data_IF_191662340660
#
_entry.id   IF_191662340660
#
_cell.length_a   1.000
_cell.length_b   1.000
_cell.length_c   1.000
_cell.angle_alpha   90.00
_cell.angle_beta   90.00
_cell.angle_gamma   90.00
#
_symmetry.space_group_name_H-M   'P 1'
#
loop_
_entity.id
_entity.type
_entity.pdbx_description
1 polymer ?
#
# COMPACT_ATOMS: atom_id res chain seq x y z
N UNK A 1 54.73 -43.18 -1.09
CA UNK A 1 54.10 -41.88 -0.74
C UNK A 1 53.43 -41.44 -2.04
N UNK A 2 51.86 -41.47 -2.63
CA UNK A 2 51.68 -40.73 -3.71
C UNK A 2 50.15 -40.29 -2.83
N UNK A 3 49.81 -40.11 -1.72
CA UNK A 3 48.65 -39.78 -1.57
C UNK A 3 48.32 -38.47 -1.03
N UNK A 4 49.47 -37.52 -1.30
CA UNK A 4 49.46 -36.15 -0.37
C UNK A 4 49.37 -35.11 -1.99
N UNK A 5 49.90 -35.48 -2.62
CA UNK A 5 49.88 -34.86 -4.17
C UNK A 5 48.06 -34.22 -4.45
N UNK A 6 47.33 -35.32 -4.68
CA UNK A 6 46.00 -34.88 -4.84
C UNK A 6 44.61 -34.41 -4.15
N UNK A 7 44.74 -34.35 -2.92
CA UNK A 7 44.40 -33.58 -2.01
C UNK A 7 44.97 -31.98 -1.96
N UNK A 8 46.19 -31.56 -2.26
CA UNK A 8 46.85 -30.15 -2.41
C UNK A 8 46.18 -29.85 -3.51
N UNK A 9 46.09 -30.27 -5.15
CA UNK A 9 45.65 -30.13 -6.35
C UNK A 9 44.37 -29.76 -6.46
N UNK A 10 43.37 -30.46 -5.67
CA UNK A 10 41.59 -30.41 -5.57
C UNK A 10 41.74 -29.33 -4.37
N UNK A 11 42.35 -28.83 -3.82
CA UNK A 11 41.54 -27.89 -2.97
C UNK A 11 42.62 -26.35 -3.71
N UNK A 12 43.27 -26.57 -4.45
CA UNK A 12 43.68 -25.42 -5.21
C UNK A 12 42.73 -25.36 -6.44
N UNK A 13 41.92 -26.33 -7.07
CA UNK A 13 40.84 -26.13 -8.03
C UNK A 13 40.12 -25.28 -7.58
N UNK A 14 39.40 -25.94 -6.38
CA UNK A 14 38.44 -25.16 -5.38
C UNK A 14 38.47 -23.86 -5.21
N UNK A 15 39.60 -23.48 -4.82
CA UNK A 15 40.33 -22.02 -4.28
C UNK A 15 39.87 -20.91 -5.95
N UNK A 16 40.37 -22.13 -7.23
CA UNK A 16 40.67 -21.32 -8.28
C UNK A 16 39.09 -21.35 -8.84
N UNK A 17 38.52 -22.09 -8.79
CA UNK A 17 36.89 -21.89 -8.93
C UNK A 17 35.70 -20.88 -7.84
N UNK A 18 36.18 -20.64 -6.93
CA UNK A 18 35.92 -19.92 -6.02
C UNK A 18 36.35 -18.28 -6.29
N UNK A 19 37.40 -18.21 -6.28
CA UNK A 19 38.33 -17.05 -7.35
C UNK A 19 37.40 -16.07 -8.39
N UNK A 20 37.28 -17.33 -9.09
CA UNK A 20 36.86 -17.19 -10.65
C UNK A 20 35.16 -16.71 -10.57
N UNK A 21 34.68 -17.67 -9.66
CA UNK A 21 33.29 -17.17 -9.62
C UNK A 21 32.72 -15.74 -8.59
N UNK A 22 33.55 -15.65 -8.02
CA UNK A 22 33.95 -13.81 -7.46
C UNK A 22 33.95 -13.08 -7.99
N UNK A 23 35.25 -13.22 -9.36
CA UNK A 23 35.16 -12.12 -10.06
C UNK A 23 34.69 -11.62 -11.51
N UNK A 24 33.87 -12.89 -11.45
CA UNK A 24 32.60 -12.75 -12.61
C UNK A 24 31.62 -12.32 -11.85
N UNK A 25 30.95 -12.62 -10.61
CA UNK A 25 30.06 -12.13 -9.96
C UNK A 25 30.64 -10.58 -9.47
N UNK A 26 31.94 -9.94 -9.07
CA UNK A 26 32.13 -8.79 -8.80
C UNK A 26 32.23 -7.90 -10.66
N UNK A 27 32.52 -8.63 -11.26
CA UNK A 27 32.23 -8.01 -12.91
C UNK A 27 30.59 -7.34 -13.24
N UNK A 28 30.23 -8.45 -12.71
CA UNK A 28 28.46 -8.50 -13.38
C UNK A 28 27.78 -7.64 -12.76
N UNK A 29 28.33 -7.18 -11.00
CA UNK A 29 27.94 -5.84 -10.61
C UNK A 29 28.68 -4.53 -10.75
N UNK A 30 29.60 -4.50 -11.04
CA UNK A 30 30.18 -3.73 -11.72
C UNK A 30 29.88 -2.95 -12.90
N UNK A 31 29.35 -3.88 -13.96
CA UNK A 31 28.70 -3.68 -15.17
C UNK A 31 27.16 -3.49 -15.33
N UNK A 32 26.63 -4.05 -14.06
CA UNK A 32 25.33 -3.62 -14.04
C UNK A 32 25.40 -2.32 -13.06
N UNK A 33 26.23 -1.86 -12.60
CA UNK A 33 26.15 -0.70 -11.85
C UNK A 33 25.78 0.69 -11.97
N UNK A 34 26.48 0.87 -13.68
CA UNK A 34 26.36 2.00 -14.09
C UNK A 34 24.77 2.17 -14.78
N UNK A 35 24.49 1.04 -15.23
CA UNK A 35 22.76 0.82 -15.51
C UNK A 35 21.86 1.30 -14.84
N UNK A 36 22.05 0.54 -13.54
CA UNK A 36 21.02 0.69 -12.46
C UNK A 36 21.03 2.18 -11.93
N UNK A 37 22.24 2.97 -11.68
CA UNK A 37 22.76 4.13 -11.12
C UNK A 37 21.71 4.80 -12.67
N UNK A 38 21.86 4.62 -13.67
CA UNK A 38 21.29 5.70 -14.66
C UNK A 38 19.73 5.21 -14.81
N UNK A 39 19.09 3.86 -14.05
CA UNK A 39 18.13 3.71 -14.42
C UNK A 39 17.10 4.01 -13.37
N UNK A 40 18.29 3.95 -11.71
CA UNK A 40 17.48 5.02 -10.66
C UNK A 40 17.08 6.05 -10.60
N UNK A 41 18.69 6.78 -11.30
CA UNK A 41 18.74 8.59 -12.05
C UNK A 41 17.70 8.68 -12.46
N UNK A 42 16.61 8.00 -13.42
CA UNK A 42 16.09 8.26 -14.59
C UNK A 42 14.42 7.74 -13.76
N UNK A 43 14.34 6.94 -13.00
CA UNK A 43 13.15 6.96 -12.05
C UNK A 43 12.97 8.05 -10.63
N UNK A 44 13.78 8.38 -10.08
CA UNK A 44 14.31 9.68 -9.08
C UNK A 44 13.94 11.26 -10.03
N UNK A 45 13.85 11.00 -11.50
CA UNK A 45 13.91 12.22 -12.30
C UNK A 45 12.47 12.00 -12.97
N UNK A 46 12.09 11.13 -13.26
CA UNK A 46 10.72 11.26 -13.65
C UNK A 46 9.77 9.48 -13.44
N UNK A 47 9.28 9.77 -12.15
CA UNK A 47 9.07 8.05 -11.64
C UNK A 47 7.41 7.95 -12.99
N UNK A 48 6.76 6.56 -13.03
CA UNK A 48 6.03 6.44 -14.44
C UNK A 48 4.85 7.17 -13.45
N UNK A 49 4.01 8.01 -14.42
CA UNK A 49 2.61 9.09 -13.90
C UNK A 49 1.98 7.92 -13.89
N UNK A 50 0.97 7.41 -12.58
CA UNK A 50 -0.34 6.66 -12.59
C UNK A 50 -1.40 7.46 -13.42
N UNK A 51 -1.76 6.40 -14.56
CA UNK A 51 -2.74 6.34 -15.23
C UNK A 51 -3.96 6.01 -14.54
N UNK A 52 -5.14 6.73 -14.98
CA UNK A 52 -6.48 6.74 -14.36
C UNK A 52 -7.47 6.40 -15.46
N UNK A 53 -8.58 5.67 -15.05
CA UNK A 53 -9.94 5.64 -15.69
C UNK A 53 -10.71 5.56 -14.89
N UNK A 54 -11.91 6.19 -14.76
CA UNK A 54 -13.09 6.04 -14.45
C UNK A 54 -14.70 5.71 -14.83
N UNK A 55 -15.21 4.44 -14.43
CA UNK A 55 -15.88 3.83 -15.40
C UNK A 55 -17.42 3.89 -14.51
N UNK A 56 -18.53 4.64 -14.66
CA UNK A 56 -19.92 4.03 -14.12
C UNK A 56 -20.80 3.69 -13.93
N UNK A 57 -20.89 2.47 -12.83
CA UNK A 57 -21.79 1.83 -12.38
C UNK A 57 -23.33 1.49 -12.15
N UNK A 58 -23.78 1.36 -13.72
CA UNK A 58 -25.25 1.75 -14.11
C UNK A 58 -26.02 1.06 -14.08
N UNK A 59 -27.23 0.66 -13.53
CA UNK A 59 -27.80 2.08 -13.22
C UNK A 59 -27.55 2.76 -11.14
N UNK A 60 -27.49 1.56 -10.88
CA UNK A 60 -26.99 1.12 -9.31
C UNK A 60 -26.91 0.09 -9.09
N UNK A 61 -25.63 -0.11 -8.01
CA UNK A 61 -24.99 -1.58 -7.48
C UNK A 61 -26.25 -1.79 -6.87
N UNK A 62 -26.85 -3.24 -7.13
CA UNK A 62 -27.41 -3.93 -5.99
C UNK A 62 -27.11 -4.10 -4.35
N UNK A 63 -27.41 -4.30 -3.44
CA UNK A 63 -26.74 -4.78 -2.07
C UNK A 63 -27.80 -6.02 -1.90
N UNK A 64 -26.91 -7.18 -1.77
CA UNK A 64 -27.60 -8.30 -0.88
C UNK A 64 -27.49 -8.36 0.68
N UNK A 65 -28.76 -8.73 1.30
CA UNK A 65 -28.98 -8.60 2.43
C UNK A 65 -28.32 -10.06 3.20
N UNK A 66 -27.44 -9.98 4.28
CA UNK A 66 -26.61 -11.00 4.68
C UNK A 66 -27.44 -10.82 6.38
N UNK A 67 -28.30 -11.81 6.81
CA UNK A 67 -28.61 -11.93 8.12
C UNK A 67 -27.67 -11.89 9.01
N UNK A 68 -27.99 -11.10 10.43
CA UNK A 68 -27.20 -11.22 11.38
C UNK A 68 -26.76 -12.36 11.64
N UNK A 69 -27.12 -13.36 11.97
CA UNK A 69 -26.24 -14.70 12.21
C UNK A 69 -25.81 -15.43 11.08
N UNK A 70 -25.77 -14.87 9.66
CA UNK A 70 -24.71 -15.26 8.58
C UNK A 70 -23.62 -14.22 8.03
N UNK A 71 -23.18 -13.59 9.08
CA UNK A 71 -22.04 -12.83 8.42
C UNK A 71 -21.07 -13.32 8.07
N UNK A 72 -20.56 -14.47 8.01
CA UNK A 72 -19.65 -14.81 7.75
C UNK A 72 -19.19 -14.19 5.98
N UNK A 73 -17.92 -14.45 5.85
CA UNK A 73 -17.70 -13.90 4.60
C UNK A 73 -17.93 -14.59 3.06
N UNK A 74 -17.97 -16.00 3.40
CA UNK A 74 -18.44 -16.91 2.33
C UNK A 74 -20.41 -16.46 2.29
N UNK A 75 -21.05 -16.08 3.15
CA UNK A 75 -22.55 -15.94 3.18
C UNK A 75 -22.27 -14.75 2.45
N UNK A 76 -21.65 -13.58 2.84
CA UNK A 76 -22.19 -12.62 2.51
C UNK A 76 -21.37 -12.32 1.31
N UNK A 77 -20.55 -12.92 0.54
CA UNK A 77 -20.31 -12.99 -1.20
C UNK A 77 -21.41 -13.98 -1.63
N UNK A 78 -22.03 -14.89 -1.20
CA UNK A 78 -23.49 -15.50 -2.01
C UNK A 78 -24.17 -14.78 -2.37
N UNK A 79 -24.82 -13.88 -0.56
CA UNK A 79 -25.84 -12.78 -0.89
C UNK A 79 -25.40 -11.53 -1.92
N UNK A 80 -24.61 -11.02 -2.21
CA UNK A 80 -23.92 -10.05 -2.81
C UNK A 80 -24.18 -10.85 -4.08
N UNK A 81 -23.89 -11.73 -4.52
CA UNK A 81 -23.56 -12.70 -6.01
C UNK A 81 -25.49 -12.78 -6.35
N UNK A 82 -26.16 -13.26 -5.76
CA UNK A 82 -27.40 -13.23 -5.90
C UNK A 82 -28.42 -12.16 -5.77
N UNK A 83 -27.92 -10.93 -5.37
CA UNK A 83 -28.49 -9.35 -5.75
C UNK A 83 -28.00 -8.93 -7.04
N UNK A 84 -26.63 -9.15 -7.55
CA UNK A 84 -26.60 -8.86 -8.88
C UNK A 84 -24.80 -8.53 -8.46
N UNK A 85 -24.22 -9.41 -9.83
CA UNK A 85 -22.74 -9.14 -10.38
C UNK A 85 -23.16 -8.38 -11.47
N UNK A 86 -22.28 -7.28 -11.48
CA UNK A 86 -21.67 -6.57 -12.54
C UNK A 86 -20.48 -6.29 -13.25
N UNK A 87 -20.51 -6.93 -14.38
CA UNK A 87 -19.34 -7.11 -15.28
C UNK A 87 -19.36 -5.69 -15.80
N UNK A 88 -17.62 -5.41 -16.11
CA UNK A 88 -17.49 -4.34 -16.99
C UNK A 88 -15.94 -4.59 -17.34
N UNK A 89 -16.28 -3.92 -19.19
CA UNK A 89 -14.58 -3.78 -19.20
C UNK A 89 -14.08 -2.46 -19.24
N UNK A 90 -13.03 -2.01 -18.81
CA UNK A 90 -12.71 -0.65 -18.37
C UNK A 90 -11.76 0.21 -19.70
N UNK A 91 -11.89 -0.75 -20.71
CA UNK A 91 -10.70 -1.11 -21.97
C UNK A 91 -9.48 -0.94 -21.66
N UNK A 92 -8.85 -0.51 -21.10
CA UNK A 92 -7.47 -0.47 -20.74
C UNK A 92 -7.05 -1.19 -19.65
N UNK A 93 -5.88 -1.87 -19.41
CA UNK A 93 -5.01 -2.61 -18.35
C UNK A 93 -4.91 -1.50 -17.42
N UNK A 94 -5.02 -2.42 -16.35
CA UNK A 94 -4.99 -2.01 -14.87
C UNK A 94 -4.33 -2.26 -13.67
N UNK A 95 -3.91 -2.04 -12.90
CA UNK A 95 -3.16 -2.51 -11.78
C UNK A 95 -3.50 -2.38 -10.22
N UNK A 96 -4.40 -1.38 -10.22
CA UNK A 96 -5.07 -0.90 -8.93
C UNK A 96 -7.26 -0.45 -9.63
N UNK A 97 -7.57 -0.47 -8.26
CA UNK A 97 -8.82 0.19 -8.62
C UNK A 97 -9.62 0.51 -7.50
N UNK A 98 -10.19 1.65 -6.93
CA UNK A 98 -11.20 1.68 -5.83
C UNK A 98 -12.69 1.93 -6.21
N UNK A 99 -13.57 2.08 -5.38
CA UNK A 99 -14.96 2.44 -6.26
C UNK A 99 -15.25 3.36 -5.28
N UNK A 100 -15.85 4.79 -5.56
CA UNK A 100 -16.31 5.40 -4.89
C UNK A 100 -18.21 5.41 -5.55
N UNK A 101 -18.83 5.98 -4.16
CA UNK A 101 -20.75 6.25 -4.79
C UNK A 101 -21.00 7.56 -3.87
N UNK A 102 -22.27 7.60 -3.90
CA UNK A 102 -23.10 7.86 -2.94
C UNK A 102 -23.14 8.08 -1.23
N UNK A 103 -23.12 8.61 -0.19
CA UNK A 103 -22.70 8.37 0.96
C UNK A 103 -24.11 7.61 0.93
N UNK A 104 -24.23 6.32 1.82
CA UNK A 104 -25.46 5.80 1.76
C UNK A 104 -26.30 6.60 2.96
N UNK A 105 -27.74 6.72 3.29
CA UNK A 105 -28.62 7.21 4.12
C UNK A 105 -28.23 6.81 5.23
N UNK A 106 -27.80 5.86 5.92
CA UNK A 106 -27.38 4.93 6.91
C UNK A 106 -26.00 4.43 7.03
N UNK A 107 -26.00 3.64 8.53
CA UNK A 107 -24.49 3.75 9.16
C UNK A 107 -24.47 2.21 9.12
N UNK A 108 -25.40 0.91 8.27
CA UNK A 108 -25.04 -0.02 8.25
C UNK A 108 -23.68 -0.62 7.66
N UNK A 109 -23.42 -1.24 7.87
CA UNK A 109 -22.02 -2.43 7.44
C UNK A 109 -22.68 -2.94 6.02
N UNK A 110 -21.54 -2.11 4.95
CA UNK A 110 -21.93 -2.38 3.29
C UNK A 110 -20.60 -3.09 3.11
N UNK A 111 -20.14 -4.00 2.75
CA UNK A 111 -18.50 -4.76 1.85
C UNK A 111 -19.01 -4.68 0.79
N UNK A 112 -18.18 -3.81 -0.26
CA UNK A 112 -18.23 -4.05 -1.50
C UNK A 112 -17.11 -5.55 -1.97
N UNK A 113 -18.05 -6.25 -3.08
CA UNK A 113 -16.82 -7.69 -3.23
C UNK A 113 -16.27 -7.72 -4.95
N UNK A 114 -15.19 -7.65 -4.61
CA UNK A 114 -14.88 -6.70 -7.00
C UNK A 114 -13.57 -8.05 -6.74
N UNK A 115 -13.83 -8.73 -8.01
CA UNK A 115 -12.44 -9.34 -8.70
C UNK A 115 -12.22 -8.92 -10.13
N UNK A 116 -11.35 -9.11 -10.53
CA UNK A 116 -10.90 -8.59 -11.40
C UNK A 116 -10.33 -10.06 -12.65
N UNK A 117 -10.05 -9.93 -14.22
CA UNK A 117 -9.71 -10.44 -14.85
C UNK A 117 -9.20 -10.15 -16.52
N UNK A 118 -8.12 -10.07 -17.14
CA UNK A 118 -7.69 -9.84 -18.04
C UNK A 118 -8.31 -10.26 -19.67
N UNK A 119 -8.54 -11.46 -19.35
CA UNK A 119 -9.19 -12.47 -20.63
C UNK A 119 -11.07 -12.54 -20.44
N UNK A 120 -11.59 -12.46 -19.19
CA UNK A 120 -12.66 -12.73 -18.73
C UNK A 120 -13.49 -14.59 -18.76
N UNK A 121 -12.23 -15.27 -18.66
CA UNK A 121 -12.41 -16.58 -18.43
C UNK A 121 -11.32 -17.01 -17.43
N UNK A 122 -10.27 -16.03 -16.93
CA UNK A 122 -9.16 -16.64 -16.02
C UNK A 122 -9.48 -15.33 -15.03
N UNK A 123 -9.95 -15.44 -14.06
CA UNK A 123 -10.67 -14.39 -12.80
C UNK A 123 -9.77 -14.83 -11.40
N UNK A 124 -9.16 -13.43 -10.83
CA UNK A 124 -9.28 -13.03 -9.73
C UNK A 124 -9.89 -14.07 -8.68
N UNK A 125 -9.25 -14.22 -7.10
CA UNK A 125 -10.19 -14.31 -5.89
C UNK A 125 -10.83 -13.11 -5.91
N UNK A 126 -12.35 -13.46 -5.02
CA UNK A 126 -12.77 -12.11 -4.78
C UNK A 126 -12.36 -11.11 -3.66
N UNK A 127 -11.55 -9.80 -4.01
CA UNK A 127 -11.84 -9.56 -2.64
C UNK A 127 -12.77 -8.56 -1.66
N UNK A 128 -12.50 -8.35 -0.73
CA UNK A 128 -13.98 -7.79 0.10
C UNK A 128 -13.06 -6.20 0.61
N UNK A 129 -14.12 -4.96 0.49
CA UNK A 129 -13.40 -4.20 0.79
C UNK A 129 -14.94 -3.60 1.54
N UNK A 130 -14.53 -2.96 2.66
CA UNK A 130 -15.72 -2.35 3.38
C UNK A 130 -15.85 -0.63 2.64
N UNK A 131 -17.19 -0.62 2.43
CA UNK A 131 -17.79 0.87 2.80
C UNK A 131 -17.50 1.67 3.52
N UNK A 132 -16.03 2.32 3.41
CA UNK A 132 -15.79 3.97 4.27
C UNK A 132 -16.54 5.17 4.02
N UNK A 133 -17.06 5.79 4.79
CA UNK A 133 -17.06 6.76 4.64
C UNK A 133 -16.22 7.91 5.32
N UNK A 134 -15.82 9.12 4.28
CA UNK A 134 -14.74 9.92 4.74
C UNK A 134 -14.70 11.64 4.10
N UNK A 135 -14.09 12.34 4.87
CA UNK A 135 -13.72 13.55 4.13
C UNK A 135 -12.51 13.70 4.64
N UNK A 136 -11.99 14.96 4.09
CA UNK A 136 -10.27 15.44 4.46
C UNK A 136 -10.96 17.48 4.15
N UNK A 137 -10.72 17.62 5.55
CA UNK A 137 -10.33 18.92 5.79
C UNK A 137 -12.07 19.40 5.79
N UNK A 138 -12.25 20.54 5.26
CA UNK A 138 -13.79 21.10 4.96
C UNK A 138 -14.47 20.11 3.66
N UNK A 139 -14.35 18.92 3.25
CA UNK A 139 -14.84 18.57 1.64
C UNK A 139 -15.91 17.71 2.19
N UNK A 140 -16.48 17.52 1.11
CA UNK A 140 -17.77 16.99 1.24
C UNK A 140 -17.41 15.03 1.67
N UNK A 141 -18.27 14.70 2.14
CA UNK A 141 -18.07 12.98 2.84
C UNK A 141 -17.96 12.44 1.66
N UNK A 142 -17.59 11.36 1.28
CA UNK A 142 -17.60 10.40 0.14
C UNK A 142 -17.88 8.59 0.65
N UNK A 143 -18.29 8.05 -0.11
CA UNK A 143 -18.67 6.74 0.48
C UNK A 143 -17.56 6.00 -0.42
N UNK A 144 -16.95 5.55 0.30
CA UNK A 144 -15.42 4.55 -0.96
C UNK A 144 -15.06 3.32 -0.50
N UNK A 145 -14.23 2.58 -1.43
CA UNK A 145 -13.37 1.36 -1.00
C UNK A 145 -11.78 2.06 -0.71
N UNK A 146 -11.05 1.47 -0.17
CA UNK A 146 -9.37 1.42 -0.40
C UNK A 146 -9.24 1.74 -1.98
N UNK A 147 -8.09 2.00 -2.23
CA UNK A 147 -6.96 1.37 -3.39
C UNK A 147 -6.57 -0.15 -3.26
N UNK A 148 -7.29 -0.95 -3.99
CA UNK A 148 -6.92 -2.20 -4.07
C UNK A 148 -6.07 -2.46 -4.90
N UNK A 149 -4.66 -2.98 -4.81
CA UNK A 149 -4.09 -3.50 -5.79
C UNK A 149 -4.82 -5.17 -5.66
N UNK A 150 -4.43 -5.49 -7.34
CA UNK A 150 -5.35 -6.69 -7.80
C UNK A 150 -4.19 -7.27 -8.86
N UNK A 151 -3.19 -6.80 -9.21
CA UNK A 151 -2.33 -7.19 -10.12
C UNK A 151 -3.17 -6.77 -11.46
N UNK A 152 -2.62 -7.32 -12.82
CA UNK A 152 -3.28 -6.90 -13.54
C UNK A 152 -4.74 -6.81 -14.25
N UNK A 153 -5.43 -6.38 -14.35
CA UNK A 153 -6.65 -6.75 -14.97
C UNK A 153 -7.51 -5.83 -16.18
N UNK A 154 -8.24 -5.86 -16.25
CA UNK A 154 -9.22 -5.03 -17.58
C UNK A 154 -10.41 -5.45 -17.53
N UNK A 155 -11.08 -6.48 -16.90
CA UNK A 155 -12.75 -6.75 -16.73
C UNK A 155 -12.46 -6.31 -14.86
N UNK A 156 -13.41 -6.32 -14.67
CA UNK A 156 -14.22 -6.02 -13.61
C UNK A 156 -15.41 -6.52 -13.40
N UNK A 157 -15.36 -7.56 -11.93
CA UNK A 157 -17.04 -7.92 -11.72
C UNK A 157 -16.96 -7.23 -10.20
N UNK A 158 -18.09 -6.65 -9.91
CA UNK A 158 -18.49 -6.39 -8.64
C UNK A 158 -19.62 -6.06 -8.29
N UNK A 159 -19.85 -6.66 -7.04
CA UNK A 159 -21.15 -6.73 -6.16
C UNK A 159 -20.78 -6.62 -4.54
N UNK A 160 -22.30 -6.32 -4.32
CA UNK A 160 -22.19 -5.65 -2.53
C UNK A 160 -23.00 -6.32 -2.05
N UNK A 161 -22.41 -6.26 -0.74
CA UNK A 161 -23.57 -7.34 0.63
C UNK A 161 -23.71 -6.06 1.76
N UNK A 162 -24.63 -5.98 2.20
CA UNK A 162 -25.09 -5.54 3.59
C UNK A 162 -25.10 -6.17 4.50
N UNK A 163 -25.15 -6.07 5.84
CA UNK A 163 -25.38 -6.42 7.37
C UNK A 163 -26.70 -5.61 7.93
N UNK A 164 -27.73 -6.60 8.13
CA UNK A 164 -28.83 -6.10 8.61
C UNK A 164 -29.66 -5.69 8.15
N UNK A 165 -31.18 -5.27 8.60
CA UNK A 165 -32.11 -4.70 8.04
C UNK A 165 -32.29 -3.49 7.77
N UNK A 166 -31.46 -2.56 8.16
CA UNK A 166 -31.09 -1.16 7.78
C UNK A 166 -30.38 -1.13 6.78
N UNK A 167 -29.70 -2.35 6.02
CA UNK A 167 -28.77 -1.87 5.16
C UNK A 167 -29.29 -1.39 3.67
N UNK A 168 -28.67 -0.87 3.04
CA UNK A 168 -29.17 -0.17 1.60
C UNK A 168 -29.39 -1.14 0.83
N UNK A 169 -30.51 -0.93 0.06
CA UNK A 169 -30.68 -1.66 -1.28
C UNK A 169 -30.01 -1.60 -2.02
N UNK A 170 -29.56 -0.70 -2.71
CA UNK A 170 -28.63 -0.31 -3.76
C UNK A 170 -27.47 0.51 -3.37
N UNK A 171 -26.58 1.27 -3.84
CA UNK A 171 -25.76 2.13 -3.93
C UNK A 171 -25.91 2.62 -5.65
N UNK A 172 -25.89 4.30 -5.18
CA UNK A 172 -26.18 4.79 -6.05
C UNK A 172 -24.94 5.78 -6.40
N UNK A 173 -24.66 6.31 -8.04
CA UNK A 173 -23.32 7.59 -7.68
C UNK A 173 -21.97 6.66 -8.20
N UNK A 174 -22.12 5.08 -8.10
CA UNK A 174 -21.47 4.16 -8.15
C UNK A 174 -20.21 4.55 -9.45
N UNK A 175 -19.05 5.01 -8.96
CA UNK A 175 -18.16 4.79 -10.11
C UNK A 175 -16.86 3.70 -9.41
N UNK A 176 -16.42 3.29 -10.63
CA UNK A 176 -15.05 2.34 -10.13
C UNK A 176 -14.09 3.22 -11.16
N UNK A 177 -12.85 3.85 -10.15
CA UNK A 177 -11.46 4.67 -10.77
C UNK A 177 -10.60 3.38 -10.95
N UNK A 178 -10.41 3.15 -12.06
CA UNK A 178 -8.62 2.06 -12.23
C UNK A 178 -7.91 2.52 -12.33
N UNK A 179 -6.66 2.47 -11.94
CA UNK A 179 -4.91 3.09 -11.74
C UNK A 179 -4.26 1.99 -12.52
N UNK A 180 -3.14 2.02 -13.35
CA UNK A 180 -2.20 1.62 -13.77
C UNK A 180 -1.11 2.52 -13.12
N UNK A 181 -0.30 1.84 -12.58
CA UNK A 181 0.90 2.01 -11.64
C UNK A 181 1.94 1.28 -12.09
N UNK A 182 2.43 1.00 -13.49
CA UNK A 182 2.91 -0.15 -14.19
C UNK A 182 3.53 0.86 -15.22
N UNK A 183 2.93 1.40 -15.77
CA UNK A 183 2.77 2.05 -17.40
C UNK A 183 2.79 0.70 -18.08
N UNK A 184 3.77 1.19 -19.46
CA UNK A 184 3.83 0.38 -20.45
C UNK A 184 5.15 -0.37 -20.50
N UNK A 185 6.13 -0.53 -18.95
CA UNK A 185 7.26 -0.52 -18.39
C UNK A 185 7.48 -1.97 -17.75
N UNK A 186 6.77 -2.84 -17.78
CA UNK A 186 7.21 -4.43 -17.74
C UNK A 186 8.49 -4.76 -17.61
N UNK A 187 9.56 -4.00 -17.63
CA UNK A 187 10.94 -4.24 -18.05
C UNK A 187 11.71 -3.20 -17.28
N UNK A 188 11.39 -2.39 -16.69
CA UNK A 188 12.18 -1.35 -15.93
C UNK A 188 11.83 -1.82 -14.45
N UNK A 189 10.97 -2.10 -13.79
CA UNK A 189 10.46 -2.42 -12.35
C UNK A 189 12.05 -3.77 -11.87
N UNK A 190 12.33 -4.54 -12.80
CA UNK A 190 13.36 -5.58 -12.48
C UNK A 190 15.13 -4.48 -12.07
N UNK A 191 14.70 -3.17 -12.01
CA UNK A 191 16.40 -2.73 -11.77
C UNK A 191 15.97 -2.41 -10.36
N UNK A 192 14.99 -1.76 -10.04
CA UNK A 192 14.78 -1.02 -8.40
C UNK A 192 14.75 -2.01 -7.34
N UNK A 193 14.58 -3.19 -7.10
CA UNK A 193 15.01 -4.40 -6.90
C UNK A 193 16.03 -4.78 -6.19
N UNK A 194 17.63 -5.08 -6.96
CA UNK A 194 18.48 -5.15 -6.40
C UNK A 194 19.80 -3.85 -6.04
N UNK A 195 18.73 -2.54 -5.31
CA UNK A 195 19.76 -1.53 -5.25
C UNK A 195 18.92 -1.22 -3.77
N UNK A 196 18.69 -2.20 -2.60
CA UNK A 196 18.73 -1.67 -1.39
C UNK A 196 19.70 -1.77 -0.53
N UNK A 197 20.79 -2.45 -0.98
CA UNK A 197 22.15 -2.70 -0.20
C UNK A 197 23.31 -2.35 -0.83
N UNK A 198 23.15 -0.86 -1.26
CA UNK A 198 24.90 -0.13 -1.03
C UNK A 198 24.25 1.78 -1.21
N UNK A 199 23.62 1.90 0.13
CA UNK A 199 24.09 3.48 0.58
C UNK A 199 23.73 3.44 1.79
N UNK A 200 24.85 3.27 3.04
CA UNK A 200 25.14 2.82 4.40
C UNK A 200 26.17 3.08 4.23
N UNK A 201 26.87 4.26 4.40
CA UNK A 201 28.60 4.71 5.24
C UNK A 201 28.54 6.09 4.80
N UNK A 202 28.59 7.27 5.75
CA UNK A 202 29.67 7.62 5.97
C UNK A 202 29.26 8.06 7.70
N UNK A 203 29.20 8.05 8.86
CA UNK A 203 29.30 9.10 10.09
C UNK A 203 30.38 8.25 11.06
N UNK A 204 31.62 8.68 11.29
CA UNK A 204 32.02 8.20 12.16
C UNK A 204 31.79 8.64 13.61
N UNK A 205 32.26 7.53 14.29
CA UNK A 205 31.98 7.51 16.14
C UNK A 205 32.83 8.16 17.12
N UNK A 206 32.33 9.25 17.78
CA UNK A 206 32.89 9.66 18.68
C UNK A 206 31.89 8.85 19.89
N UNK A 207 32.54 8.32 20.68
CA UNK A 207 31.60 7.61 21.99
C UNK A 207 31.57 8.74 23.13
N UNK A 208 29.88 8.72 23.26
CA UNK A 208 29.26 9.14 24.52
C UNK A 208 28.34 8.18 25.35
N UNK A 209 28.24 7.80 26.16
CA UNK A 209 27.82 6.88 27.21
C UNK A 209 26.41 7.07 27.14
N UNK A 210 25.28 6.00 27.84
CA UNK A 210 23.94 5.84 27.20
C UNK A 210 23.01 6.88 28.31
N UNK A 211 22.47 7.63 27.44
CA UNK A 211 20.91 8.27 27.73
C UNK A 211 20.28 7.35 27.85
N UNK A 212 19.28 6.71 28.66
CA UNK A 212 17.76 6.38 28.29
C UNK A 212 17.53 5.65 26.88
N UNK A 213 17.58 4.94 26.42
CA UNK A 213 17.96 4.23 24.43
C UNK A 213 16.47 4.61 23.99
N UNK A 214 16.47 5.99 23.46
CA UNK A 214 15.75 6.97 22.78
C UNK A 214 15.28 5.43 21.44
N UNK A 215 14.33 5.14 21.51
CA UNK A 215 13.75 4.49 19.77
C UNK A 215 14.38 4.84 18.77
N UNK A 216 15.27 4.11 17.79
CA UNK A 216 15.64 5.06 17.08
C UNK A 216 14.39 5.28 15.77
N UNK A 217 15.61 6.20 15.38
CA UNK A 217 13.99 6.61 13.60
C UNK A 217 14.45 5.67 12.72
N UNK A 218 12.96 5.12 12.35
CA UNK A 218 13.05 4.20 11.58
C UNK A 218 13.25 4.87 10.09
N UNK A 219 14.06 4.01 9.67
CA UNK A 219 14.59 3.74 7.73
C UNK A 219 13.21 4.03 7.29
N UNK A 220 13.14 4.61 6.29
CA UNK A 220 11.96 4.95 5.94
C UNK A 220 11.98 5.26 4.54
N UNK A 221 11.16 4.96 3.48
CA UNK A 221 11.06 5.68 1.45
C UNK A 221 10.46 7.38 1.62
N UNK A 222 11.13 7.94 1.50
CA UNK A 222 10.77 9.45 1.62
C UNK A 222 9.52 9.59 0.45
N UNK A 223 8.80 10.75 0.54
CA UNK A 223 7.78 11.28 -0.86
C UNK A 223 8.44 11.12 -2.21
N UNK A 224 9.51 12.03 -2.14
CA UNK A 224 10.99 11.83 -3.28
C UNK A 224 10.76 10.47 -3.87
N UNK A 225 11.26 9.48 -2.33
CA UNK A 225 11.89 8.07 -2.28
C UNK A 225 10.57 7.46 -3.03
N UNK A 226 9.69 7.37 -3.17
CA UNK A 226 8.51 6.83 -3.74
C UNK A 226 7.83 7.19 -4.91
N UNK A 227 8.48 8.34 -5.61
CA UNK A 227 8.00 8.87 -6.62
C UNK A 227 6.75 9.82 -6.39
N UNK A 228 6.39 10.49 -5.57
CA UNK A 228 5.15 11.25 -4.92
C UNK A 228 4.97 12.35 -6.13
N UNK A 229 3.84 12.83 -6.91
CA UNK A 229 3.81 13.67 -7.89
C UNK A 229 3.11 14.58 -6.80
N UNK A 230 4.08 16.05 -6.48
CA UNK A 230 3.58 16.62 -5.93
C UNK A 230 2.84 17.56 -6.15
N UNK A 231 2.12 17.93 -7.55
CA UNK A 231 1.44 18.57 -8.44
C UNK A 231 0.44 18.20 -7.83
N UNK A 232 -0.52 16.92 -7.38
CA UNK A 232 -1.49 16.51 -7.86
C UNK A 232 -1.64 17.05 -5.83
N UNK A 233 -0.80 17.64 -4.84
CA UNK A 233 -1.10 17.92 -3.79
C UNK A 233 -2.21 19.04 -3.65
N UNK A 234 -3.63 19.17 -3.34
CA UNK A 234 -4.48 20.06 -3.11
C UNK A 234 -4.03 21.62 -2.13
N UNK A 235 -3.79 21.07 -0.58
CA UNK A 235 -3.37 22.08 0.26
C UNK A 235 -2.22 21.73 0.71
N UNK A 236 -1.89 22.72 1.86
CA UNK A 236 -0.86 22.67 2.81
C UNK A 236 -0.96 22.02 4.01
N UNK A 237 -0.29 21.22 4.70
CA UNK A 237 -0.56 20.24 5.80
C UNK A 237 -0.86 21.25 6.57
N UNK A 238 -1.76 20.86 7.68
CA UNK A 238 -2.47 20.55 8.89
C UNK A 238 -1.83 20.10 9.93
N UNK A 239 -1.32 20.76 11.39
CA UNK A 239 -0.88 20.06 12.72
C UNK A 239 -1.47 20.05 13.32
N UNK A 240 -1.92 18.81 14.53
CA UNK A 240 -2.68 18.53 15.98
C UNK A 240 -1.45 18.04 16.67
N UNK A 241 -1.21 17.92 17.63
CA UNK A 241 -1.07 17.07 18.79
C UNK A 241 -1.62 15.57 18.76
N UNK A 242 -0.68 14.95 18.80
CA UNK A 242 -0.66 13.39 18.08
C UNK A 242 -1.30 13.49 19.59
N UNK A 243 -2.47 12.12 19.89
CA UNK A 243 -2.02 11.24 21.37
C UNK A 243 -2.41 10.13 20.97
N UNK A 244 -2.89 9.40 19.28
CA UNK A 244 -3.02 8.10 19.83
C UNK A 244 -2.62 7.94 17.76
N UNK A 245 -2.61 6.43 17.53
CA UNK A 245 -2.29 6.04 16.36
C UNK A 245 -3.41 4.78 15.91
N UNK A 246 -3.59 5.04 14.75
CA UNK A 246 -4.89 3.77 14.00
C UNK A 246 -4.14 3.16 13.35
N UNK A 247 -4.34 1.88 12.96
CA UNK A 247 -3.57 1.16 12.01
C UNK A 247 -5.15 0.80 11.23
N UNK A 248 -4.93 0.66 9.72
CA UNK A 248 -5.65 0.14 8.53
C UNK A 248 -4.55 -1.10 8.15
N UNK A 249 -5.50 -1.97 7.19
CA UNK A 249 -4.93 -2.29 5.97
C UNK A 249 -5.51 -1.26 4.20
N UNK A 250 -4.98 -1.66 3.59
CA UNK A 250 -5.34 -1.43 2.31
C UNK A 250 -6.14 -2.32 1.35
N UNK A 251 -6.88 -2.84 1.83
CA UNK A 251 -7.87 -4.51 1.73
C UNK A 251 -7.34 -4.74 0.01
N UNK A 252 -5.94 -4.65 -0.30
CA UNK A 252 -5.35 -5.44 -1.94
C UNK A 252 -4.60 -6.32 -1.70
N UNK A 253 -4.16 -7.22 -2.46
CA UNK A 253 -3.68 -8.28 -2.97
C UNK A 253 -2.52 -8.44 -2.43
N UNK A 254 -1.98 -9.72 -1.46
CA UNK A 254 -0.90 -9.70 -0.90
C UNK A 254 0.88 -10.57 -2.06
N UNK A 255 0.47 -10.44 -3.11
CA UNK A 255 1.06 -10.81 -3.92
C UNK A 255 2.28 -10.01 -5.04
N UNK A 256 2.02 -8.73 -4.77
CA UNK A 256 2.74 -7.75 -4.99
C UNK A 256 3.91 -7.52 -4.82
N UNK A 257 5.27 -7.44 -5.62
CA UNK A 257 6.67 -7.54 -5.60
C UNK A 257 7.26 -6.12 -4.82
N UNK A 258 8.00 -6.50 -4.04
CA UNK A 258 9.08 -5.30 -3.17
C UNK A 258 9.51 -4.13 -4.58
N UNK A 259 9.34 -4.49 -5.56
CA UNK A 259 9.12 -3.02 -6.56
C UNK A 259 7.83 -2.70 -7.12
N UNK A 260 6.97 -3.35 -7.10
CA UNK A 260 5.32 -2.61 -7.07
C UNK A 260 5.37 -1.95 -6.24
N UNK A 261 5.82 -2.22 -4.99
CA UNK A 261 5.20 -1.47 -3.69
C UNK A 261 5.15 0.15 -3.60
N UNK A 262 6.22 0.72 -4.44
CA UNK A 262 6.35 2.28 -4.27
C UNK A 262 5.19 2.59 -5.43
N UNK A 263 5.18 1.72 -6.41
CA UNK A 263 3.76 2.45 -7.90
C UNK A 263 2.60 1.57 -6.48
N UNK A 264 2.23 1.01 -6.29
CA UNK A 264 0.75 0.92 -5.22
C UNK A 264 0.56 2.02 -4.53
N UNK A 265 1.83 2.87 -3.45
CA UNK A 265 1.96 3.99 -2.86
C UNK A 265 1.34 5.28 -3.93
N UNK A 266 1.95 5.27 -4.85
CA UNK A 266 1.55 6.32 -5.83
C UNK A 266 0.11 6.10 -6.17
N UNK A 267 -0.07 5.11 -6.28
CA UNK A 267 -1.83 4.78 -6.84
C UNK A 267 -3.00 5.04 -5.68
N UNK A 268 -2.59 4.80 -4.07
CA UNK A 268 -3.09 4.84 -3.52
C UNK A 268 -3.27 6.56 -3.34
N UNK A 269 -1.75 7.07 -3.22
CA UNK A 269 -1.76 8.88 -3.58
C UNK A 269 -3.06 9.11 -4.72
N UNK A 270 -2.82 9.18 -5.67
CA UNK A 270 -3.75 9.30 -7.22
C UNK A 270 -5.04 9.26 -6.75
N UNK A 271 -5.37 7.94 -6.23
CA UNK A 271 -6.77 7.71 -6.08
C UNK A 271 -7.57 8.35 -4.76
N UNK A 272 -6.73 8.44 -3.74
CA UNK A 272 -7.31 9.51 -2.63
C UNK A 272 -7.30 10.93 -3.21
N UNK A 273 -6.59 11.84 -3.90
CA UNK A 273 -6.57 12.99 -4.55
C UNK A 273 -8.04 13.07 -5.56
N UNK A 274 -7.61 12.34 -6.72
CA UNK A 274 -8.60 12.54 -8.24
C UNK A 274 -9.78 11.48 -7.66
N UNK A 275 -9.84 10.25 -6.87
CA UNK A 275 -11.15 10.20 -6.65
C UNK A 275 -11.89 10.63 -5.80
N UNK A 276 -11.04 10.53 -4.13
CA UNK A 276 -11.83 10.83 -2.77
C UNK A 276 -11.75 12.56 -3.01
N UNK A 277 -11.14 13.06 -3.91
CA UNK A 277 -11.06 14.62 -3.90
C UNK A 277 -10.17 15.33 -2.15
N UNK A 278 -9.47 14.38 -1.35
CA UNK A 278 -8.45 14.50 -0.41
C UNK A 278 -7.63 15.10 -0.60
N UNK A 279 -6.84 16.18 0.29
CA UNK A 279 -5.75 17.20 -0.24
C UNK A 279 -4.44 16.78 -0.29
N UNK A 280 -4.47 14.96 -0.05
CA UNK A 280 -2.80 14.39 0.58
C UNK A 280 -3.60 12.87 0.25
N UNK A 281 -2.80 12.19 0.16
CA UNK A 281 -2.97 10.82 0.61
C UNK A 281 -2.81 10.56 1.78
N UNK A 282 -4.20 10.00 2.43
CA UNK A 282 -5.13 9.68 3.91
C UNK A 282 -3.67 9.34 5.12
N UNK A 283 -2.89 8.98 4.70
CA UNK A 283 -2.19 7.84 5.59
C UNK A 283 -1.12 8.76 5.74
N UNK A 284 -0.41 8.68 7.19
CA UNK A 284 0.56 9.34 7.60
C UNK A 284 2.15 8.34 6.83
N UNK A 285 1.64 7.11 7.53
CA UNK A 285 2.40 6.04 6.77
C UNK A 285 1.81 5.03 6.33
N UNK A 286 2.92 4.24 5.42
CA UNK A 286 2.32 3.02 4.81
C UNK A 286 3.33 1.63 4.81
N UNK A 287 3.14 0.58 5.60
CA UNK A 287 4.44 -0.35 5.42
C UNK A 287 3.92 -1.38 4.66
N UNK A 288 5.01 -1.73 3.39
CA UNK A 288 4.72 -2.82 2.41
C UNK A 288 4.68 -4.23 3.31
N UNK A 289 4.28 -5.19 2.80
CA UNK A 289 4.84 -6.87 3.24
C UNK A 289 6.47 -7.07 3.49
N UNK A 290 6.97 -5.99 3.28
CA UNK A 290 8.14 -6.71 2.97
C UNK A 290 9.19 -5.81 4.16
N UNK A 291 8.30 -5.01 4.85
CA UNK A 291 8.98 -4.55 6.02
C UNK A 291 9.27 -3.11 5.71
N UNK A 292 9.33 -2.13 4.73
CA UNK A 292 9.45 -0.95 4.06
C UNK A 292 8.54 -0.04 4.27
N UNK A 293 8.74 1.33 4.74
CA UNK A 293 8.09 1.77 5.65
C UNK A 293 8.14 3.03 4.79
N UNK A 294 6.47 3.89 4.03
CA UNK A 294 6.64 4.56 3.27
C UNK A 294 5.98 5.56 3.78
N UNK A 295 6.73 7.26 3.68
CA UNK A 295 5.70 8.61 4.28
C UNK A 295 5.22 9.00 3.56
N UNK A 296 3.79 8.82 4.17
CA UNK A 296 2.59 9.16 3.45
C UNK A 296 2.35 10.39 3.30
N UNK A 297 1.21 11.34 4.07
CA UNK A 297 1.13 12.67 4.23
C UNK A 297 2.13 13.21 4.12
N UNK A 298 2.33 14.42 3.36
CA UNK A 298 2.90 15.33 3.37
C UNK A 298 3.12 16.44 4.58
N UNK A 299 3.95 17.06 4.88
CA UNK A 299 4.25 18.04 6.09
C UNK A 299 5.09 17.45 7.53
N UNK A 300 5.98 16.58 7.01
CA UNK A 300 7.19 15.80 7.66
C UNK A 300 6.74 14.59 8.70
N UNK A 301 7.71 13.46 9.07
CA UNK A 301 7.00 12.73 9.72
C UNK A 301 7.72 12.18 10.81
N UNK A 302 7.72 13.41 11.43
CA UNK A 302 8.70 13.52 12.87
C UNK A 302 6.99 14.13 13.39
N UNK A 303 6.21 15.36 12.84
CA UNK A 303 5.32 15.86 12.95
C UNK A 303 3.93 15.56 13.06
N UNK A 304 3.05 15.82 13.74
CA UNK A 304 1.43 15.67 13.90
C UNK A 304 0.79 16.04 13.04
N UNK A 305 1.33 15.55 11.58
CA UNK A 305 0.51 15.96 10.41
C UNK A 305 -1.38 15.35 10.61
N UNK A 306 -1.90 16.02 10.42
CA UNK A 306 -3.53 15.97 10.04
C UNK A 306 -3.37 14.81 8.67
N UNK A 307 -4.08 13.72 8.93
CA UNK A 307 -4.33 12.86 7.91
C UNK A 307 -5.81 12.53 7.63
N UNK A 308 -6.41 11.79 6.64
CA UNK A 308 -7.16 11.59 6.58
C UNK A 308 -8.04 10.15 6.40
N UNK A 309 -7.41 9.39 7.25
CA UNK A 309 -7.84 8.26 7.37
C UNK A 309 -8.29 7.52 8.33
N UNK A 310 -9.46 8.15 8.96
CA UNK A 310 -10.31 7.74 10.60
C UNK A 310 -11.15 9.03 10.71
N UNK A 311 -12.00 8.58 10.08
CA UNK A 311 -13.51 10.04 9.86
C UNK A 311 -13.53 10.09 11.33
N UNK A 312 -14.04 11.21 11.84
CA UNK A 312 -14.28 11.70 13.17
C UNK A 312 -12.94 11.85 14.63
N UNK A 313 -11.79 10.93 13.75
CA UNK A 313 -10.33 10.73 14.24
C UNK A 313 -9.72 11.25 13.97
N UNK A 314 -8.96 12.00 12.68
CA UNK A 314 -8.13 12.42 12.12
C UNK A 314 -7.02 13.06 12.74
N UNK A 315 -8.09 14.09 13.33
CA UNK A 315 -6.92 15.31 14.24
C UNK A 315 -6.81 15.06 15.41
N UNK A 316 -5.65 14.94 15.78
CA UNK A 316 -4.66 14.46 16.92
C UNK A 316 -4.99 12.71 16.56
N UNK A 317 -4.64 11.96 15.89
CA UNK A 317 -3.71 10.64 15.33
C UNK A 317 -3.33 10.86 14.64
N UNK A 318 -2.41 9.58 14.58
CA UNK A 318 -1.37 9.15 13.36
C UNK A 318 -1.77 7.59 12.56
N UNK A 319 -2.05 8.41 11.29
CA UNK A 319 -2.59 6.86 10.82
C UNK A 319 -1.33 5.72 10.12
N UNK A 320 -1.25 4.51 9.88
CA UNK A 320 -0.40 3.67 9.30
C UNK A 320 -1.25 3.04 8.82
N UNK A 321 -0.96 2.72 7.09
CA UNK A 321 -1.62 1.46 6.69
C UNK A 321 -0.87 0.51 6.08
N UNK A 322 -1.01 -0.72 6.46
CA UNK A 322 -0.60 -2.27 6.29
C UNK A 322 -0.69 -2.35 4.64
N UNK A 323 0.04 -2.38 3.54
CA UNK A 323 -0.65 -2.49 2.17
C UNK A 323 -1.07 -3.86 2.29
N UNK A 324 -1.97 -4.84 1.78
CA UNK A 324 -2.71 -5.76 1.60
C UNK A 324 -4.25 -5.99 1.99
N UNK A 325 -4.79 -6.91 2.42
CA UNK A 325 -5.81 -7.72 2.82
C UNK A 325 -5.16 -8.62 4.13
N UNK A 326 -6.01 -7.97 5.26
CA UNK A 326 -5.26 -9.29 6.62
C UNK A 326 -6.64 -9.33 7.69
N UNK A 327 -7.64 -9.17 6.97
CA UNK A 327 -9.37 -10.02 7.37
C UNK A 327 -8.93 -11.51 7.57
N UNK A 328 -8.41 -12.25 6.92
CA UNK A 328 -8.59 -14.00 7.35
C UNK A 328 -6.72 -14.28 7.46
N UNK A 329 -6.32 -13.69 6.75
CA UNK A 329 -4.50 -13.89 6.69
C UNK A 329 -3.52 -13.18 7.84
N UNK A 330 -2.61 -13.68 8.70
CA UNK A 330 -1.49 -12.73 9.53
C UNK A 330 -0.31 -12.33 8.54
N UNK A 331 -0.63 -11.07 8.56
CA UNK A 331 0.45 -10.49 7.78
C UNK A 331 2.10 -10.78 8.38
N UNK A 332 2.78 -10.57 7.60
CA UNK A 332 4.04 -11.07 7.60
C UNK A 332 5.07 -10.22 8.69
N UNK A 333 5.56 -11.12 9.33
CA UNK A 333 6.96 -10.76 10.52
C UNK A 333 7.60 -9.22 9.79
N UNK A 334 8.18 -9.15 9.01
CA UNK A 334 8.71 -7.57 8.07
C UNK A 334 7.43 -6.83 8.59
N UNK A 335 6.41 -6.90 8.01
CA UNK A 335 5.59 -6.31 8.20
C UNK A 335 5.23 -5.44 9.55
N UNK A 336 4.60 -6.79 10.28
CA UNK A 336 4.23 -6.35 12.08
C UNK A 336 5.76 -5.54 12.45
N UNK A 337 6.99 -6.14 12.49
CA UNK A 337 8.21 -5.55 13.07
C UNK A 337 7.97 -4.00 12.51
N UNK A 338 8.19 -3.77 11.36
CA UNK A 338 8.60 -2.37 10.73
C UNK A 338 7.39 -1.51 11.21
N UNK A 339 6.01 -1.81 11.01
CA UNK A 339 4.76 -1.12 12.03
C UNK A 339 5.19 -0.77 13.37
N UNK A 340 5.53 -1.97 14.39
CA UNK A 340 5.55 -2.08 15.74
C UNK A 340 6.71 -0.88 15.87
N UNK A 341 8.22 -1.17 15.27
CA UNK A 341 9.04 -0.07 15.51
C UNK A 341 8.99 1.09 15.26
N UNK A 342 8.01 1.93 13.94
CA UNK A 342 7.62 2.88 13.63
C UNK A 342 6.48 3.61 14.56
N UNK A 343 5.78 2.73 14.93
CA UNK A 343 4.70 2.92 16.39
C UNK A 343 5.31 3.50 17.28
N UNK A 344 6.38 2.64 18.04
CA UNK A 344 7.07 3.46 19.17
C UNK A 344 7.94 4.48 18.49
N UNK A 345 8.46 4.59 17.90
CA UNK A 345 9.36 5.77 17.74
C UNK A 345 8.17 6.68 17.25
N UNK A 346 6.92 6.88 16.52
CA UNK A 346 5.81 7.71 16.32
C UNK A 346 5.65 8.36 17.89
N UNK A 347 5.15 7.45 19.15
CA UNK A 347 4.49 7.97 19.83
C UNK A 347 5.66 8.60 20.76
N UNK A 348 7.02 7.65 20.68
CA UNK A 348 7.71 8.05 21.72
C UNK A 348 8.24 9.60 21.40
N UNK A 349 8.31 10.30 20.09
CA UNK A 349 8.37 11.61 19.62
C UNK A 349 7.30 12.31 20.05
N UNK A 350 6.62 11.90 20.58
CA UNK A 350 5.41 13.10 20.66
C UNK A 350 5.14 12.89 22.34
N UNK A 351 6.01 11.84 23.11
CA UNK A 351 5.91 11.75 24.63
C UNK A 351 4.61 10.61 25.25
N UNK A 352 4.38 9.59 24.24
CA UNK A 352 3.22 8.91 24.63
C UNK A 352 3.45 7.41 24.64
N UNK A 353 3.15 7.44 25.74
CA UNK A 353 2.65 5.54 26.18
C UNK A 353 2.19 4.89 25.78
N UNK A 354 2.36 4.14 24.52
CA UNK A 354 1.28 3.37 23.96
C UNK A 354 0.68 2.19 24.67
N UNK A 355 0.82 2.39 26.24
CA UNK A 355 -0.18 1.70 26.99
C UNK A 355 -1.10 2.40 28.07
N UNK A 356 -1.21 4.22 27.46
CA UNK A 356 -2.03 4.91 27.77
C UNK A 356 -3.21 4.92 27.47
N UNK A 357 -4.20 5.54 28.14
CA UNK A 357 -5.38 5.89 27.67
C UNK A 357 -5.25 7.50 26.91
N UNK A 358 -6.02 7.69 25.91
CA UNK A 358 -6.38 8.68 24.90
C UNK A 358 -7.36 8.95 25.62
N UNK A 359 -7.94 10.37 25.09
CA UNK A 359 -8.93 11.31 24.86
C UNK A 359 -9.57 12.10 23.98
N UNK A 360 -10.00 12.03 23.16
CA UNK A 360 -10.49 12.97 21.78
C UNK A 360 -10.82 14.18 22.11
#
# INVERSE_FOLDING_TARGET
MRWGRDRVAARVARAATVLVLGTVAALALAWAAPRTSEAVGTWVKSPPKVTTRTVTVEPRLQVGLAGPAEASPAARLRSAREAGTVTLDVGDDFTMLGLTCDVPATDAEVEVRLRTSLDGESWSAWYAAPLEVAADGDGEARAFTDALWTGEGRLVEVCAAGVGDDAPLALTGVELMTLDTEGDSGVVAKAAATLRQVVATISGVGLAAPAAAAVETPDWVTRAGWGADESLRRDDPVYATVKMAFVHHTAGGNTYTAAQAPGIVRGIYTYHVLGLGWNDIGYNFLVDRYGTVYVGRYGGPARGVVGAHAYGFNTGSTGVSVMGTFTDEVPPAPATDALGHLLAWKLEVHGLDPLATAKM
#
